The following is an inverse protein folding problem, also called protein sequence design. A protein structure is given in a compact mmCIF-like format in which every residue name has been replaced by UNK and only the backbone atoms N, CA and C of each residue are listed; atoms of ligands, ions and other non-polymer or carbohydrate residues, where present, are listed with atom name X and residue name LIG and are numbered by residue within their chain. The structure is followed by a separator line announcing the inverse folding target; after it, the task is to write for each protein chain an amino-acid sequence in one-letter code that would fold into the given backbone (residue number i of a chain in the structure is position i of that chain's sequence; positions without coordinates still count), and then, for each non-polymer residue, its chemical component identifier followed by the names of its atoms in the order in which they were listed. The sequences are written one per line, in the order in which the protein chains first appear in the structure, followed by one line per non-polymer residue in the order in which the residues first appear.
data_IF_373695657642
#
_entry.id   IF_373695657642
#
_cell.length_a   1.000
_cell.length_b   1.000
_cell.length_c   1.000
_cell.angle_alpha   90.00
_cell.angle_beta   90.00
_cell.angle_gamma   90.00
#
_symmetry.space_group_name_H-M   'P 1'
#
loop_
_entity.id
_entity.type
_entity.pdbx_description
1 polymer ?
#
# COMPACT_ATOMS: atom_id res chain seq x y z
N UNK A 1 -25.54 -9.39 -5.34
CA UNK A 1 -25.47 -9.50 -3.83
C UNK A 1 -25.16 -7.93 -3.20
N UNK A 2 -25.82 -7.58 -2.00
CA UNK A 2 -25.58 -6.17 -1.84
C UNK A 2 -24.34 -6.06 -1.29
N UNK A 3 -23.63 -5.10 -2.09
CA UNK A 3 -22.39 -4.84 -1.31
C UNK A 3 -22.05 -4.14 0.26
N UNK A 4 -22.54 -5.60 0.94
CA UNK A 4 -22.55 -5.78 2.86
C UNK A 4 -21.21 -5.42 2.75
N UNK A 5 -21.01 -3.93 3.94
CA UNK A 5 -19.91 -4.11 4.44
C UNK A 5 -19.13 -5.70 5.31
N UNK A 6 -18.15 -5.42 5.12
CA UNK A 6 -17.39 -6.69 5.60
C UNK A 6 -16.53 -6.65 6.53
N UNK A 7 -17.29 -6.29 7.71
CA UNK A 7 -16.39 -5.96 8.88
C UNK A 7 -15.40 -7.27 9.40
N UNK A 8 -15.76 -8.00 9.44
CA UNK A 8 -14.62 -9.35 9.06
C UNK A 8 -13.14 -8.79 8.19
N UNK A 9 -13.36 -8.98 6.88
CA UNK A 9 -12.21 -8.13 6.39
C UNK A 9 -11.59 -6.97 7.24
N UNK A 10 -12.17 -6.07 7.47
CA UNK A 10 -10.99 -4.87 7.94
C UNK A 10 -10.66 -5.23 9.41
N UNK A 11 -11.55 -6.20 10.07
CA UNK A 11 -10.95 -6.47 11.93
C UNK A 11 -9.60 -7.35 11.30
N UNK A 12 -9.27 -8.22 10.08
CA UNK A 12 -8.46 -9.14 9.96
C UNK A 12 -7.36 -8.06 9.15
N UNK A 13 -7.76 -6.62 8.40
CA UNK A 13 -6.42 -6.06 8.29
C UNK A 13 -5.67 -5.27 9.50
N UNK A 14 -6.62 -5.11 10.68
CA UNK A 14 -6.60 -4.47 11.53
C UNK A 14 -5.65 -5.53 12.40
N UNK A 15 -5.87 -6.62 12.15
CA UNK A 15 -4.86 -7.68 13.13
C UNK A 15 -3.40 -7.70 12.26
N UNK A 16 -3.45 -7.55 11.14
CA UNK A 16 -2.21 -7.46 10.27
C UNK A 16 -1.14 -6.50 11.09
N UNK A 17 -1.85 -5.30 11.37
CA UNK A 17 -1.39 -4.13 11.60
C UNK A 17 -0.25 -4.81 13.01
N UNK A 18 -1.05 -5.93 13.63
CA UNK A 18 -0.18 -5.71 15.10
C UNK A 18 1.18 -6.10 15.05
N UNK A 19 1.86 -7.34 14.78
CA UNK A 19 3.42 -7.68 14.46
C UNK A 19 4.18 -6.32 14.09
N UNK A 20 3.70 -5.86 12.94
CA UNK A 20 4.14 -4.26 12.70
C UNK A 20 4.52 -3.19 13.98
N UNK A 21 3.14 -3.29 14.71
CA UNK A 21 3.38 -2.40 15.84
C UNK A 21 4.78 -3.19 16.76
N UNK A 22 4.33 -4.14 17.35
CA UNK A 22 5.24 -5.06 17.96
C UNK A 22 6.75 -4.79 17.62
N UNK A 23 7.03 -4.92 16.16
CA UNK A 23 8.57 -4.85 16.06
C UNK A 23 8.76 -3.79 16.14
N UNK A 24 8.35 -2.43 16.05
CA UNK A 24 8.36 -1.50 16.20
C UNK A 24 8.86 -0.95 18.03
N UNK A 25 7.84 -1.80 18.23
CA UNK A 25 8.08 -1.92 19.90
C UNK A 25 9.13 -2.25 20.65
N UNK A 26 10.01 -2.83 19.71
CA UNK A 26 11.08 -3.80 20.10
C UNK A 26 10.72 -5.26 20.94
N UNK A 27 9.64 -5.86 20.52
CA UNK A 27 8.96 -6.69 21.11
C UNK A 27 10.01 -8.11 20.90
N UNK A 28 10.15 -9.02 21.62
CA UNK A 28 10.97 -9.97 21.43
C UNK A 28 10.16 -10.95 20.44
N UNK A 29 10.04 -11.63 19.52
CA UNK A 29 9.53 -12.96 18.93
C UNK A 29 8.43 -12.35 17.50
N UNK A 30 9.01 -11.09 17.55
CA UNK A 30 8.02 -9.87 16.38
C UNK A 30 9.36 -9.47 15.50
N UNK A 31 10.76 -9.90 15.51
CA UNK A 31 11.24 -9.35 14.28
C UNK A 31 10.86 -9.33 12.84
N UNK A 32 9.98 -10.39 12.61
CA UNK A 32 9.58 -10.74 11.64
C UNK A 32 8.18 -9.74 11.20
N UNK A 33 8.24 -8.60 11.84
CA UNK A 33 7.10 -7.30 11.55
C UNK A 33 6.68 -6.87 10.28
N UNK A 34 7.63 -7.00 9.72
CA UNK A 34 7.29 -6.80 7.98
C UNK A 34 6.08 -7.59 7.28
N UNK A 35 5.99 -9.08 7.85
CA UNK A 35 5.07 -10.15 7.32
C UNK A 35 3.50 -9.47 7.70
N UNK A 36 3.01 -8.96 8.49
CA UNK A 36 2.14 -8.42 8.38
C UNK A 36 1.66 -7.06 7.59
N UNK A 37 2.86 -6.14 7.30
CA UNK A 37 2.55 -5.48 5.65
C UNK A 37 2.11 -6.56 4.58
N UNK A 38 2.97 -7.65 4.44
CA UNK A 38 2.65 -8.24 3.28
C UNK A 38 1.23 -8.64 3.15
N UNK A 39 1.03 -9.72 4.43
CA UNK A 39 -0.79 -9.96 4.69
C UNK A 39 -1.60 -9.21 4.61
N UNK A 40 -1.47 -7.61 5.23
CA UNK A 40 -2.27 -6.55 4.46
C UNK A 40 -2.38 -6.03 3.30
N UNK A 41 -1.53 -6.09 2.36
CA UNK A 41 -1.58 -6.16 1.17
C UNK A 41 -2.49 -6.92 0.31
N UNK A 42 -2.37 -8.54 0.40
CA UNK A 42 -3.00 -9.93 0.23
C UNK A 42 -4.52 -9.34 0.01
N UNK A 43 -4.91 -8.82 1.92
CA UNK A 43 -6.42 -9.26 1.56
C UNK A 43 -6.54 -7.52 1.03
N UNK A 44 -6.09 -6.66 1.31
CA UNK A 44 -6.87 -5.15 0.73
C UNK A 44 -6.80 -5.76 -1.01
N UNK A 45 -5.81 -6.44 -1.31
CA UNK A 45 -6.14 -6.52 -3.19
C UNK A 45 -7.08 -8.06 -3.10
N UNK A 46 -7.09 -8.69 -2.42
CA UNK A 46 -8.39 -9.37 -2.62
C UNK A 46 -9.65 -8.91 -2.76
N UNK A 47 -9.98 -7.64 -1.80
CA UNK A 47 -11.29 -6.82 -1.21
C UNK A 47 -11.50 -6.27 -2.76
N UNK A 48 -10.45 -5.52 -3.03
CA UNK A 48 -10.43 -4.10 -3.91
C UNK A 48 -10.74 -5.19 -5.10
N UNK A 49 -10.22 -6.50 -5.47
CA UNK A 49 -9.93 -6.73 -7.04
C UNK A 49 -11.41 -7.41 -7.01
N UNK A 50 -11.95 -8.35 -6.18
CA UNK A 50 -13.66 -8.93 -6.02
C UNK A 50 -14.57 -7.48 -6.44
N UNK A 51 -14.61 -6.16 -5.63
CA UNK A 51 -15.67 -5.57 -5.49
C UNK A 51 -15.24 -4.88 -6.72
N UNK A 52 -14.10 -4.47 -7.52
CA UNK A 52 -14.06 -4.17 -9.00
C UNK A 52 -14.59 -5.06 -9.85
N UNK A 53 -14.26 -6.62 -9.81
CA UNK A 53 -14.37 -7.39 -10.65
C UNK A 53 -16.29 -7.61 -10.38
N UNK A 54 -16.92 -7.75 -9.51
CA UNK A 54 -18.11 -7.58 -9.34
C UNK A 54 -18.82 -6.79 -10.29
N UNK A 55 -18.45 -4.98 -9.19
CA UNK A 55 -19.00 -4.15 -10.15
C UNK A 55 -19.06 -4.33 -11.71
N UNK A 56 -18.10 -4.92 -12.62
CA UNK A 56 -17.86 -4.72 -13.83
C UNK A 56 -18.64 -5.65 -14.37
N UNK A 57 -18.68 -6.96 -13.99
CA UNK A 57 -19.86 -7.89 -13.91
C UNK A 57 -21.21 -7.57 -14.17
N UNK A 58 -21.52 -6.54 -13.00
CA UNK A 58 -22.82 -6.46 -12.63
C UNK A 58 -23.16 -4.59 -13.78
N UNK A 59 -21.75 -4.77 -14.53
CA UNK A 59 -21.92 -2.71 -15.54
C UNK A 59 -22.61 -1.96 -14.25
N UNK A 60 -22.10 -1.90 -13.19
CA UNK A 60 -22.16 -0.48 -12.37
C UNK A 60 -20.90 -0.18 -12.21
N UNK A 61 -20.11 -0.56 -12.16
CA UNK A 61 -18.54 0.00 -11.73
C UNK A 61 -18.43 1.48 -12.52
N UNK A 62 -17.74 2.25 -11.19
CA UNK A 62 -17.55 3.79 -11.92
C UNK A 62 -16.31 4.19 -11.06
N UNK A 63 -15.80 4.54 -12.08
CA UNK A 63 -14.16 5.46 -11.59
C UNK A 63 -14.50 6.32 -10.21
N UNK A 64 -15.23 7.19 -10.61
CA UNK A 64 -15.70 8.49 -9.69
C UNK A 64 -16.11 8.11 -8.39
N UNK A 65 -17.07 7.16 -8.62
CA UNK A 65 -17.91 6.32 -6.98
C UNK A 65 -16.76 5.42 -6.53
N UNK A 66 -15.90 4.75 -7.01
CA UNK A 66 -14.64 4.37 -5.93
C UNK A 66 -13.99 5.16 -5.45
N UNK A 67 -13.57 6.59 -6.29
CA UNK A 67 -12.20 7.30 -5.89
C UNK A 67 -12.90 7.76 -4.99
N UNK A 68 -14.15 8.92 -4.88
CA UNK A 68 -15.07 8.91 -3.52
C UNK A 68 -15.06 8.28 -2.70
N UNK A 69 -15.28 6.54 -2.91
CA UNK A 69 -15.21 6.01 -1.52
C UNK A 69 -14.18 5.93 -0.64
N UNK A 70 -12.98 5.63 -1.65
CA UNK A 70 -11.26 6.25 -0.85
C UNK A 70 -11.50 7.38 -0.32
N UNK A 71 -11.36 8.35 -0.71
CA UNK A 71 -11.31 9.52 -0.30
C UNK A 71 -11.79 9.97 0.88
N UNK A 72 -12.98 9.52 1.09
CA UNK A 72 -14.21 9.74 2.32
C UNK A 72 -13.53 9.08 3.79
N UNK A 73 -12.64 7.76 3.14
CA UNK A 73 -12.08 7.11 4.45
C UNK A 73 -10.92 7.52 4.56
N UNK A 74 -10.07 7.60 3.73
CA UNK A 74 -8.44 7.81 3.68
C UNK A 74 -7.85 9.77 3.85
N UNK A 75 -8.95 10.19 3.24
CA UNK A 75 -8.58 12.02 3.38
C UNK A 75 -8.49 12.68 5.03
N UNK A 76 -9.76 12.28 5.54
CA UNK A 76 -9.81 13.00 6.67
C UNK A 76 -9.34 12.68 8.17
N UNK A 77 -8.67 11.48 7.84
CA UNK A 77 -7.38 10.80 8.76
C UNK A 77 -5.84 11.62 8.47
N UNK A 78 -5.77 11.21 7.16
CA UNK A 78 -4.45 12.04 6.74
C UNK A 78 -4.51 13.25 6.40
N UNK A 79 -5.18 14.50 6.50
CA UNK A 79 -5.26 15.62 6.36
C UNK A 79 -5.59 15.55 8.17
N UNK A 80 -6.13 15.08 9.18
CA UNK A 80 -5.29 15.28 10.63
C UNK A 80 -4.00 15.14 10.98
N UNK A 81 -3.69 13.70 10.48
CA UNK A 81 -2.14 13.46 10.43
C UNK A 81 -1.26 14.28 9.97
N UNK A 82 -1.25 14.95 9.22
CA UNK A 82 -0.35 16.33 8.57
C UNK A 82 -0.41 17.40 9.05
N UNK A 83 -1.67 17.94 9.37
CA UNK A 83 -1.71 18.93 10.34
C UNK A 83 -1.10 18.57 11.39
N UNK A 84 -1.48 17.69 12.40
CA UNK A 84 -0.94 17.24 13.63
C UNK A 84 0.94 17.57 13.58
N UNK A 85 1.57 16.40 12.43
CA UNK A 85 2.58 16.66 12.61
C UNK A 85 3.14 18.22 12.03
N UNK A 86 2.56 18.67 11.48
CA UNK A 86 3.29 20.33 11.07
C UNK A 86 3.06 21.12 12.28
N UNK A 87 1.90 20.98 12.95
CA UNK A 87 1.84 21.91 14.26
C UNK A 87 2.75 21.59 15.47
N UNK A 88 3.29 20.62 15.53
CA UNK A 88 4.04 19.35 16.28
C UNK A 88 5.26 19.93 15.86
N UNK A 89 5.93 20.04 14.38
CA UNK A 89 6.78 20.10 13.84
C UNK A 89 7.29 22.02 14.08
N UNK A 90 6.43 22.60 14.19
CA UNK A 90 6.36 23.60 14.72
C UNK A 90 7.01 24.40 15.47
N UNK A 91 6.10 23.57 16.51
CA UNK A 91 6.15 23.82 18.11
C UNK A 91 7.27 23.43 18.47
N UNK A 92 7.88 22.52 18.21
CA UNK A 92 8.80 21.57 19.06
C UNK A 92 10.22 21.33 18.17
N UNK A 93 10.05 21.82 16.75
CA UNK A 93 11.67 20.53 15.85
C UNK A 93 12.47 21.77 15.57
N UNK A 94 13.55 21.96 15.34
CA UNK A 94 14.31 22.55 14.78
C UNK A 94 13.77 23.22 13.17
N UNK A 95 14.38 24.18 12.50
CA UNK A 95 14.05 24.38 11.22
C UNK A 95 14.45 23.27 9.91
N UNK A 96 15.61 22.46 10.33
CA UNK A 96 15.71 21.20 9.42
C UNK A 96 14.99 20.38 9.58
N UNK A 97 14.49 19.90 10.91
CA UNK A 97 13.76 18.60 10.78
C UNK A 97 12.16 19.31 10.93
N UNK A 98 11.85 20.17 10.59
CA UNK A 98 10.58 20.76 10.06
C UNK A 98 10.77 20.80 8.90
N UNK A 99 11.45 21.12 7.67
CA UNK A 99 11.79 20.81 6.66
C UNK A 99 12.03 19.41 5.93
N UNK A 100 12.28 18.49 6.95
CA UNK A 100 12.41 16.82 6.69
C UNK A 100 10.66 16.57 6.56
N UNK A 101 10.57 17.20 7.57
CA UNK A 101 8.58 16.82 7.79
C UNK A 101 7.74 17.38 6.56
N UNK A 102 8.08 18.43 6.24
CA UNK A 102 7.64 18.89 5.14
C UNK A 102 7.74 18.34 3.67
N UNK A 103 8.42 17.66 3.67
CA UNK A 103 9.13 16.78 2.57
C UNK A 103 8.33 15.43 2.43
N UNK A 104 8.84 14.68 3.63
CA UNK A 104 7.82 13.29 3.92
C UNK A 104 5.92 13.57 3.85
N UNK A 105 5.57 15.13 4.09
CA UNK A 105 4.29 14.87 4.26
C UNK A 105 4.11 15.39 2.54
N UNK A 106 4.97 16.09 2.08
CA UNK A 106 5.00 16.39 0.57
C UNK A 106 5.32 14.90 -0.63
N UNK A 107 5.72 13.87 0.09
CA UNK A 107 6.01 12.55 -0.56
C UNK A 107 4.94 11.80 -0.55
N UNK A 108 4.11 11.95 0.52
CA UNK A 108 3.10 10.88 0.74
C UNK A 108 1.65 11.79 0.32
N UNK A 109 1.37 13.22 0.07
CA UNK A 109 0.43 14.20 -1.24
C UNK A 109 0.59 13.47 -2.37
N UNK A 110 2.10 13.55 -2.50
CA UNK A 110 2.41 12.83 -3.99
C UNK A 110 2.25 11.02 -4.63
N UNK A 111 1.86 11.13 -3.05
CA UNK A 111 1.53 9.29 -3.51
C UNK A 111 3.30 8.46 -4.00
N UNK A 112 4.34 9.32 -3.19
CA UNK A 112 5.59 8.96 -3.60
C UNK A 112 6.50 8.80 -2.34
N UNK A 113 5.89 8.46 -0.98
CA UNK A 113 6.59 8.24 -0.35
C UNK A 113 7.26 6.90 -0.07
N UNK A 114 6.62 5.62 -0.76
CA UNK A 114 7.78 4.62 -0.73
C UNK A 114 9.34 4.83 -1.25
N UNK A 115 9.10 5.60 -2.50
CA UNK A 115 10.25 6.12 -3.12
C UNK A 115 11.20 7.09 -2.23
N UNK A 116 10.54 8.12 -1.67
CA UNK A 116 11.00 8.68 -1.06
C UNK A 116 12.21 8.38 0.14
N UNK A 117 11.58 7.59 0.75
CA UNK A 117 11.99 6.26 1.59
C UNK A 117 13.17 5.34 1.57
N UNK A 118 12.85 4.88 0.06
CA UNK A 118 13.80 4.05 -0.43
C UNK A 118 15.35 4.29 -0.49
N UNK A 119 15.39 5.62 -1.01
CA UNK A 119 16.59 6.68 -1.77
C UNK A 119 16.99 6.93 0.23
N UNK A 120 16.61 6.79 1.33
CA UNK A 120 17.15 7.57 2.12
C UNK A 120 17.26 6.26 3.03
N UNK A 121 16.66 5.10 3.74
CA UNK A 121 16.54 4.57 4.57
C UNK A 121 16.78 3.01 4.01
N UNK A 122 17.86 2.16 4.57
CA UNK A 122 17.66 0.84 4.63
C UNK A 122 16.45 0.53 5.67
N UNK A 123 15.31 0.09 4.82
CA UNK A 123 14.59 -0.53 6.40
C UNK A 123 14.91 -1.92 6.90
N UNK A 124 15.69 -2.79 6.54
CA UNK A 124 16.26 -3.49 7.64
C UNK A 124 17.42 -3.35 8.33
N UNK A 125 18.43 -2.45 8.39
CA UNK A 125 19.32 -1.81 9.16
C UNK A 125 19.03 -1.18 10.36
N UNK A 126 17.42 -0.87 10.69
CA UNK A 126 17.64 -0.62 12.31
C UNK A 126 16.73 0.49 12.78
N UNK A 127 17.72 1.25 12.22
CA UNK A 127 17.68 2.76 12.69
C UNK A 127 16.62 3.79 11.93
N UNK A 128 15.69 3.31 12.08
CA UNK A 128 14.42 4.03 11.24
C UNK A 128 13.92 4.97 11.70
N UNK A 129 14.04 5.44 13.17
CA UNK A 129 12.94 5.91 14.05
C UNK A 129 12.96 7.86 13.86
N UNK A 130 13.56 8.45 12.76
CA UNK A 130 13.93 9.55 12.68
C UNK A 130 12.63 10.36 11.44
N UNK A 131 11.88 9.25 10.90
CA UNK A 131 11.15 9.31 10.17
C UNK A 131 9.54 9.46 10.78
N UNK A 132 8.88 10.41 10.60
CA UNK A 132 7.28 10.86 11.59
C UNK A 132 6.58 10.04 11.24
N UNK A 133 6.37 9.85 9.38
CA UNK A 133 6.00 9.85 8.61
C UNK A 133 6.18 8.19 7.95
N UNK A 134 7.11 7.74 8.25
CA UNK A 134 7.46 6.33 7.58
C UNK A 134 6.73 5.47 6.92
N UNK A 135 5.44 5.13 7.53
CA UNK A 135 4.50 4.58 7.81
C UNK A 135 3.59 4.99 5.92
N UNK A 136 3.55 5.87 5.80
CA UNK A 136 2.56 6.47 4.61
C UNK A 136 3.20 5.91 3.74
N UNK A 137 4.55 5.44 2.87
CA UNK A 137 5.39 4.30 2.27
C UNK A 137 4.07 3.13 1.64
N UNK A 138 3.66 2.39 2.53
CA UNK A 138 2.45 1.05 2.50
C UNK A 138 1.06 1.99 1.52
N UNK A 139 0.92 2.95 2.16
CA UNK A 139 -0.41 3.84 1.67
C UNK A 139 0.17 4.30 0.34
N UNK A 140 1.29 4.64 -0.07
CA UNK A 140 1.49 5.31 -1.18
C UNK A 140 1.63 4.01 -2.29
N UNK A 141 2.19 2.86 -2.09
CA UNK A 141 1.57 1.43 -2.81
C UNK A 141 0.52 1.07 -3.22
N UNK A 142 0.08 1.55 -2.08
CA UNK A 142 -1.77 1.04 -2.02
C UNK A 142 -2.83 1.86 -3.34
N UNK A 143 -1.98 3.20 -2.55
CA UNK A 143 -3.00 4.21 -4.06
C UNK A 143 -2.62 3.95 -5.25
N UNK A 144 -1.30 4.28 -5.83
CA UNK A 144 -0.70 4.04 -6.91
C UNK A 144 -0.96 2.26 -7.73
N UNK A 145 -1.35 1.48 -6.86
CA UNK A 145 -1.91 0.77 -7.35
C UNK A 145 -3.85 0.87 -7.72
N UNK A 146 -4.15 1.44 -6.81
CA UNK A 146 -5.77 1.52 -7.17
C UNK A 146 -6.09 2.64 -8.37
N UNK A 147 -4.96 3.58 -8.54
CA UNK A 147 -4.95 4.45 -9.70
C UNK A 147 -4.75 3.77 -10.71
N UNK A 148 -4.14 2.72 -11.14
CA UNK A 148 -4.34 1.67 -12.11
C UNK A 148 -4.42 0.54 -12.36
N UNK A 149 -5.22 -0.11 -11.76
CA UNK A 149 -5.55 -1.49 -11.47
C UNK A 149 -7.05 -1.50 -11.92
N UNK A 150 -8.07 -0.17 -11.82
CA UNK A 150 -9.35 -0.51 -11.77
C UNK A 150 -9.42 -0.52 -13.43
N UNK A 151 -8.81 0.36 -13.83
CA UNK A 151 -8.37 0.52 -15.67
C UNK A 151 -7.98 -0.56 -15.99
N UNK A 152 -6.94 -1.02 -15.80
CA UNK A 152 -6.23 -2.64 -16.12
C UNK A 152 -6.71 -3.18 -16.30
N UNK A 153 -8.01 -3.35 -15.07
CA UNK A 153 -9.22 -4.67 -15.08
C UNK A 153 -10.47 -4.62 -15.70
N UNK A 154 -10.60 -3.54 -15.81
CA UNK A 154 -11.83 -2.77 -16.68
C UNK A 154 -11.99 -3.53 -17.81
N UNK A 155 -10.39 -2.49 -18.44
CA UNK A 155 -10.01 -2.74 -19.74
C UNK A 155 -9.68 -4.37 -20.24
N UNK A 156 -9.13 -5.52 -19.59
CA UNK A 156 -8.48 -6.60 -19.60
C UNK A 156 -10.00 -7.60 -19.75
N UNK A 157 -10.82 -7.24 -18.99
CA UNK A 157 -12.35 -7.81 -19.16
C UNK A 157 -12.99 -7.48 -19.99
N UNK A 158 -12.80 -6.18 -20.55
CA UNK A 158 -13.74 -5.94 -21.50
C UNK A 158 -13.29 -6.31 -22.93
N UNK A 159 -11.88 -6.20 -23.07
CA UNK A 159 -11.13 -6.29 -24.19
C UNK A 159 -10.64 -8.27 -24.34
N UNK A 160 -10.30 -8.54 -23.72
CA UNK A 160 -9.70 -10.39 -23.44
C UNK A 160 -10.92 -11.09 -23.29
N UNK A 161 -11.91 -10.89 -22.63
CA UNK A 161 -12.58 -11.27 -21.54
C UNK A 161 -12.36 -11.72 -20.40
N UNK A 162 -13.17 -12.73 -19.49
CA UNK A 162 -13.02 -12.84 -18.32
C UNK A 162 -11.61 -13.99 -18.29
N UNK A 163 -12.12 -15.33 -18.69
CA UNK A 163 -10.61 -16.18 -18.54
C UNK A 163 -9.20 -15.73 -18.84
N UNK A 164 -9.10 -14.90 -20.11
CA UNK A 164 -8.10 -14.10 -20.51
C UNK A 164 -7.57 -13.06 -20.07
N UNK A 165 -8.55 -12.33 -19.53
CA UNK A 165 -8.21 -11.59 -18.08
C UNK A 165 -7.59 -12.22 -17.08
N UNK A 166 -7.89 -13.17 -15.95
CA UNK A 166 -7.78 -14.12 -15.39
C UNK A 166 -6.05 -14.38 -15.09
N UNK A 167 -5.93 -14.80 -16.61
CA UNK A 167 -4.43 -14.94 -17.13
C UNK A 167 -3.75 -14.18 -16.79
N UNK A 168 -4.15 -12.86 -18.10
CA UNK A 168 -3.02 -11.76 -17.72
C UNK A 168 -2.83 -11.75 -15.75
N UNK A 169 -3.75 -11.22 -15.40
CA UNK A 169 -3.24 -10.87 -14.09
C UNK A 169 -2.59 -12.04 -13.25
N UNK A 170 -2.61 -13.49 -14.14
CA UNK A 170 -1.74 -14.60 -12.99
C UNK A 170 -0.27 -13.96 -13.73
N UNK A 171 -0.18 -13.79 -14.60
CA UNK A 171 0.92 -13.47 -15.29
C UNK A 171 1.73 -12.24 -14.85
N UNK A 172 0.74 -10.96 -14.60
CA UNK A 172 1.39 -10.25 -13.83
C UNK A 172 2.01 -10.18 -12.46
N UNK A 173 1.18 -11.07 -11.34
CA UNK A 173 1.59 -11.27 -10.29
C UNK A 173 2.85 -12.51 -10.38
N UNK A 174 2.67 -13.48 -11.06
CA UNK A 174 4.42 -14.15 -11.05
C UNK A 174 5.47 -13.43 -11.57
N UNK A 175 4.94 -12.24 -12.73
CA UNK A 175 6.56 -11.41 -13.27
C UNK A 175 6.33 -10.17 -11.73
N UNK A 176 6.17 -9.50 -11.10
CA UNK A 176 5.67 -8.66 -9.93
C UNK A 176 6.78 -10.10 -9.02
N UNK A 177 6.18 -10.96 -8.63
CA UNK A 177 6.61 -11.98 -7.46
C UNK A 177 8.12 -12.04 -8.00
N UNK A 178 8.45 -12.60 -9.12
CA UNK A 178 9.66 -12.85 -9.79
C UNK A 178 10.68 -11.80 -9.18
N UNK A 179 9.99 -10.59 -9.81
CA UNK A 179 10.88 -8.76 -9.67
C UNK A 179 11.22 -8.80 -8.25
N UNK A 180 10.61 -9.61 -7.15
CA UNK A 180 10.64 -9.20 -5.74
C UNK A 180 12.05 -9.90 -5.27
N UNK A 181 11.87 -11.36 -6.00
CA UNK A 181 12.43 -12.28 -5.51
C UNK A 181 14.22 -11.80 -5.99
N UNK A 182 14.00 -11.29 -7.37
CA UNK A 182 15.24 -10.86 -8.00
C UNK A 182 16.24 -9.76 -6.96
N UNK A 183 15.16 -9.03 -6.60
CA UNK A 183 15.61 -7.82 -6.00
C UNK A 183 16.18 -8.20 -4.64
N UNK A 184 15.89 -8.87 -4.35
CA UNK A 184 15.89 -9.41 -2.61
C UNK A 184 16.99 -10.42 -2.55
N UNK A 185 17.22 -11.02 -3.34
CA UNK A 185 18.17 -12.16 -3.53
C UNK A 185 18.90 -12.14 -4.49
N UNK A 186 19.07 -11.66 -5.57
CA UNK A 186 20.35 -11.43 -6.79
C UNK A 186 20.84 -9.98 -6.94
N UNK A 187 19.91 -9.38 -6.65
CA UNK A 187 20.59 -7.49 -6.47
C UNK A 187 21.18 -7.18 -5.81
N UNK A 188 20.75 -8.03 -4.13
CA UNK A 188 20.76 -7.63 -2.92
C UNK A 188 20.72 -6.39 -2.30
N UNK A 189 19.03 -5.75 -2.90
CA UNK A 189 18.32 -4.47 -2.95
C UNK A 189 16.47 -5.35 -1.78
N UNK A 190 17.38 -5.77 -0.79
CA UNK A 190 16.20 -6.13 0.19
C UNK A 190 15.36 -4.73 0.11
N UNK A 191 15.80 -3.71 0.80
CA UNK A 191 14.56 -2.32 0.66
C UNK A 191 14.14 -2.16 -0.86
N UNK A 192 14.91 -2.34 -1.62
CA UNK A 192 14.08 -2.31 -3.16
C UNK A 192 12.77 -3.17 -2.97
N UNK A 193 12.72 -4.48 -2.72
CA UNK A 193 11.64 -5.50 -2.49
C UNK A 193 10.96 -5.05 -1.57
N UNK A 194 11.10 -4.15 -0.65
CA UNK A 194 10.49 -3.96 0.02
C UNK A 194 9.58 -2.59 -0.03
N UNK A 195 10.36 -1.40 -0.44
CA UNK A 195 9.81 -0.07 -1.06
C UNK A 195 9.15 0.00 -2.49
N UNK A 196 9.49 -0.86 -3.38
CA UNK A 196 9.35 -0.70 -4.66
C UNK A 196 8.16 -1.25 -4.92
N UNK A 197 7.13 -0.10 -5.73
CA UNK A 197 5.36 -0.90 -6.35
C UNK A 197 5.51 -2.12 -6.89
N UNK A 198 6.20 -1.79 -8.00
CA UNK A 198 6.24 -3.12 -8.62
C UNK A 198 6.74 -4.25 -8.14
N UNK A 199 7.56 -4.38 -7.00
CA UNK A 199 7.66 -5.93 -6.49
C UNK A 199 6.96 -5.84 -5.89
N UNK A 200 5.65 -5.30 -5.07
CA UNK A 200 4.50 -5.57 -4.39
C UNK A 200 3.20 -5.66 -4.76
N UNK A 201 3.37 -5.67 -6.23
CA UNK A 201 2.00 -5.88 -6.51
C UNK A 201 1.32 -7.51 -7.07
N UNK A 202 2.70 -8.39 -6.99
CA UNK A 202 1.92 -9.75 -6.48
C UNK A 202 1.08 -9.78 -5.58
N UNK A 203 1.29 -9.18 -4.42
CA UNK A 203 0.44 -8.89 -3.27
C UNK A 203 -1.05 -8.74 -3.37
N UNK A 204 -1.20 -7.52 -4.24
CA UNK A 204 -2.55 -6.65 -4.02
C UNK A 204 -3.49 -7.07 -5.82
N UNK A 205 -2.30 -7.84 -6.74
CA UNK A 205 -3.36 -8.13 -7.48
C UNK A 205 -3.57 -9.67 -7.38
N UNK A 206 -4.54 -10.40 -6.90
CA UNK A 206 -5.06 -11.33 -6.02
C UNK A 206 -6.71 -11.30 -6.94
N UNK A 207 -7.40 -12.52 -7.19
CA UNK A 207 -8.81 -12.97 -7.55
C UNK A 207 -9.02 -14.12 -7.24
N UNK A 208 -10.49 -14.09 -7.02
CA UNK A 208 -11.11 -15.46 -7.11
C UNK A 208 -11.85 -16.10 -8.22
#
# INVERSE_FOLDING_TARGET
MSNAYRADIDGLRALCILPVVLFHGAVPYFEGGFVGVDSFFVISGYLITTLIASDITDRKFSFGNFYRRRARRLLPALLFLYAAILVFSLAYYTPASLHSNLQQISASILLFSNFFYLERIDYFAGDNLSFMLLHTWSLSIEEQFYLVFPAALTIAMRTLGRSRAAVALLILTVASFLYSCYLAHWAGESSGAYYHSLSRFWQLVNAD
#
